data_IF_085988513619
#
_entry.id   IF_085988513619
#
_cell.length_a   1.000
_cell.length_b   1.000
_cell.length_c   1.000
_cell.angle_alpha   90.00
_cell.angle_beta   90.00
_cell.angle_gamma   90.00
#
_symmetry.space_group_name_H-M   'P 1'
#
loop_
_entity.id
_entity.type
_entity.pdbx_description
1 polymer ?
#
# COMPACT_ATOMS: atom_id res chain seq x y z
N UNK A 1 -9.96 -10.01 2.06
CA UNK A 1 -9.96 -8.45 1.51
C UNK A 1 -8.24 -8.33 1.05
N UNK A 2 -7.01 -9.19 1.76
CA UNK A 2 -5.77 -8.62 0.77
C UNK A 2 -5.72 -8.62 -0.52
N UNK A 3 -7.09 -10.63 -0.92
CA UNK A 3 -6.70 -10.49 -2.47
C UNK A 3 -7.60 -9.40 -3.57
N UNK A 4 -8.44 -9.16 -2.63
CA UNK A 4 -9.52 -8.03 -3.93
C UNK A 4 -8.82 -6.60 -3.20
N UNK A 5 -7.74 -6.11 -2.61
CA UNK A 5 -7.02 -4.96 -2.85
C UNK A 5 -6.39 -5.29 -3.65
N UNK A 6 -5.24 -6.69 -4.03
CA UNK A 6 -4.45 -6.89 -5.16
C UNK A 6 -4.85 -6.84 -6.52
N UNK A 7 -6.27 -7.13 -6.26
CA UNK A 7 -7.16 -6.96 -8.07
C UNK A 7 -7.52 -5.57 -8.42
N UNK A 8 -8.28 -5.05 -6.78
CA UNK A 8 -8.48 -3.92 -7.53
C UNK A 8 -7.69 -2.02 -7.55
N UNK A 9 -6.72 -2.29 -6.49
CA UNK A 9 -5.84 -1.42 -6.66
C UNK A 9 -4.45 -1.66 -6.98
N UNK A 10 -3.93 -2.70 -6.59
CA UNK A 10 -2.15 -3.69 -6.96
C UNK A 10 -2.51 -3.70 -8.23
N UNK A 11 -3.35 -4.56 -9.11
CA UNK A 11 -2.62 -4.83 -10.41
C UNK A 11 -2.03 -3.20 -10.93
N UNK A 12 -3.00 -2.40 -10.81
CA UNK A 12 -2.90 -1.00 -11.84
C UNK A 12 -1.38 -0.54 -11.22
N UNK A 13 -1.05 -0.35 -9.82
CA UNK A 13 0.41 0.29 -9.34
C UNK A 13 1.53 -0.93 -10.25
N UNK A 14 0.97 -2.45 -9.71
CA UNK A 14 2.05 -3.31 -10.80
C UNK A 14 2.47 -3.20 -11.86
N UNK A 15 1.40 -2.54 -12.61
CA UNK A 15 1.39 -2.46 -14.11
C UNK A 15 2.17 -1.20 -14.54
N UNK A 16 2.01 0.32 -13.42
CA UNK A 16 2.23 1.44 -13.73
C UNK A 16 3.95 1.51 -12.91
N UNK A 17 4.45 0.52 -12.33
CA UNK A 17 5.71 0.59 -11.63
C UNK A 17 6.08 -0.37 -12.80
N UNK A 18 6.01 -1.26 -13.30
CA UNK A 18 6.82 -2.75 -13.80
C UNK A 18 6.56 -1.99 -15.41
N UNK A 19 6.03 -1.20 -16.14
CA UNK A 19 6.08 -0.96 -17.83
C UNK A 19 7.15 -0.42 -18.16
N UNK A 20 7.56 0.83 -17.40
CA UNK A 20 9.10 1.19 -17.95
C UNK A 20 9.85 0.50 -17.87
N UNK A 21 10.66 -0.77 -17.23
CA UNK A 21 11.34 -1.20 -17.01
C UNK A 21 11.05 -2.50 -17.67
N UNK A 22 9.72 -2.95 -18.47
CA UNK A 22 9.73 -4.04 -19.43
C UNK A 22 9.35 -2.99 -20.60
N UNK A 23 9.55 -1.66 -20.85
CA UNK A 23 9.63 -0.81 -22.21
C UNK A 23 11.22 -0.75 -22.73
N UNK A 24 12.23 -0.38 -21.26
CA UNK A 24 13.68 -0.49 -21.16
C UNK A 24 14.35 -1.44 -21.55
N UNK A 25 13.76 -2.21 -21.65
CA UNK A 25 14.21 -4.75 -22.13
C UNK A 25 15.17 -4.18 -20.48
N UNK A 26 14.80 -4.74 -19.41
CA UNK A 26 15.44 -4.20 -18.48
C UNK A 26 15.33 -6.42 -17.85
N UNK A 27 16.57 -6.65 -16.80
CA UNK A 27 16.38 -8.13 -16.95
C UNK A 27 14.83 -8.68 -15.86
N UNK A 28 14.35 -10.07 -16.33
CA UNK A 28 13.31 -10.31 -15.38
C UNK A 28 13.37 -10.25 -13.85
N UNK A 29 14.57 -10.04 -13.37
CA UNK A 29 14.85 -9.50 -11.89
C UNK A 29 14.49 -8.43 -12.04
N UNK A 30 14.49 -7.54 -12.06
CA UNK A 30 14.47 -6.46 -12.25
C UNK A 30 12.83 -5.70 -12.45
N UNK A 31 11.91 -6.59 -13.25
CA UNK A 31 10.96 -6.53 -13.68
C UNK A 31 10.35 -7.41 -12.52
N UNK A 32 9.99 -7.93 -12.09
CA UNK A 32 9.68 -8.71 -10.93
C UNK A 32 10.07 -7.77 -9.83
N UNK A 33 11.13 -7.34 -9.70
CA UNK A 33 11.28 -6.09 -8.28
C UNK A 33 10.12 -5.08 -8.48
N UNK A 34 10.02 -4.39 -9.73
CA UNK A 34 9.35 -3.47 -10.20
C UNK A 34 7.75 -3.82 -10.24
N UNK A 35 7.43 -5.32 -10.40
CA UNK A 35 6.19 -5.80 -9.85
C UNK A 35 5.60 -5.57 -8.44
N UNK A 36 6.47 -6.76 -7.82
CA UNK A 36 6.59 -6.93 -6.72
C UNK A 36 6.48 -5.30 -5.69
N UNK A 37 7.05 -3.90 -6.46
CA UNK A 37 7.14 -3.02 -5.64
C UNK A 37 5.88 -2.28 -5.50
N UNK A 38 5.43 -2.05 -6.51
CA UNK A 38 4.06 -1.93 -7.25
C UNK A 38 2.58 -2.50 -6.53
N UNK A 39 2.92 -4.11 -6.01
CA UNK A 39 1.85 -4.36 -5.52
C UNK A 39 1.66 -4.24 -3.93
N UNK A 40 2.86 -3.67 -3.10
CA UNK A 40 3.12 -3.40 -2.07
C UNK A 40 2.75 -1.56 -2.33
N UNK A 41 3.36 -0.82 -2.98
CA UNK A 41 2.51 0.47 -2.92
C UNK A 41 1.26 0.68 -2.86
N UNK A 42 0.81 0.17 -3.84
CA UNK A 42 -1.01 0.00 -4.05
C UNK A 42 -1.84 -0.80 -2.68
N UNK A 43 -1.06 -1.36 -2.10
CA UNK A 43 -1.70 -2.16 -0.86
C UNK A 43 -1.08 -1.05 0.19
N UNK A 44 -0.42 -0.39 0.34
CA UNK A 44 -0.17 0.69 1.77
C UNK A 44 -1.03 2.16 0.93
N UNK A 45 -1.15 2.29 -0.56
CA UNK A 45 -2.11 3.36 -1.10
C UNK A 45 -3.53 2.79 -0.78
N UNK A 46 -4.03 1.93 -0.66
CA UNK A 46 -5.46 1.40 -0.31
C UNK A 46 -6.10 1.45 1.44
N UNK A 47 -4.89 1.27 2.15
CA UNK A 47 -5.16 0.91 3.32
C UNK A 47 -5.09 2.43 4.22
N UNK A 48 -4.10 3.37 3.61
CA UNK A 48 -4.02 4.25 3.84
C UNK A 48 -5.15 5.52 3.44
N UNK A 49 -5.75 5.05 1.72
CA UNK A 49 -6.86 5.93 2.29
C UNK A 49 -8.16 5.49 2.98
N UNK A 50 -8.22 4.40 3.38
CA UNK A 50 -9.01 3.41 4.12
C UNK A 50 -8.98 4.13 5.54
N UNK A 51 -7.65 4.66 5.86
CA UNK A 51 -7.83 5.06 7.05
C UNK A 51 -8.33 6.70 6.90
N UNK A 52 -7.94 6.99 6.33
CA UNK A 52 -8.19 8.93 6.09
C UNK A 52 -9.46 9.08 6.07
N UNK A 53 -10.35 7.58 4.87
CA UNK A 53 -11.93 8.13 4.64
C UNK A 53 -12.39 7.61 6.31
N UNK A 54 -12.12 7.07 7.48
CA UNK A 54 -12.46 6.94 7.95
C UNK A 54 -12.26 8.06 9.28
N UNK A 55 -10.76 8.29 9.23
CA UNK A 55 -10.85 9.38 10.12
C UNK A 55 -11.85 10.87 9.78
N UNK A 56 -11.93 11.16 8.39
CA UNK A 56 -12.42 12.47 8.02
C UNK A 56 -14.09 11.82 8.00
N UNK A 57 -14.78 10.78 8.03
CA UNK A 57 -15.91 10.94 8.30
C UNK A 57 -15.99 10.72 9.70
N UNK A 58 -15.20 10.31 10.47
CA UNK A 58 -15.19 10.51 12.26
C UNK A 58 -15.37 11.60 12.12
N UNK A 59 -14.45 12.72 11.65
CA UNK A 59 -14.62 14.09 12.20
C UNK A 59 -15.87 15.26 11.70
N UNK A 60 -16.28 14.67 10.12
CA UNK A 60 -17.07 15.42 9.95
C UNK A 60 -18.85 15.51 10.20
N UNK A 61 -18.94 14.20 10.77
CA UNK A 61 -20.05 13.91 11.24
C UNK A 61 -20.37 13.36 12.87
N UNK A 62 -19.16 13.19 13.71
CA UNK A 62 -19.13 12.83 15.11
C UNK A 62 -19.60 11.41 15.08
N UNK A 63 -19.25 10.43 14.48
CA UNK A 63 -19.88 9.40 14.39
C UNK A 63 -18.91 8.40 14.81
N UNK A 64 -18.79 7.20 15.55
CA UNK A 64 -18.29 6.02 15.75
C UNK A 64 -17.47 5.80 14.61
N UNK A 65 -16.27 5.57 14.85
CA UNK A 65 -15.22 4.43 13.64
C UNK A 65 -16.17 3.51 13.60
N UNK A 66 -15.91 2.74 11.96
CA UNK A 66 -16.38 1.49 11.72
C UNK A 66 -18.31 1.29 11.22
N UNK A 67 -19.02 3.06 11.09
CA UNK A 67 -20.29 3.11 10.63
C UNK A 67 -20.08 2.41 8.63
N UNK A 68 -19.10 2.32 8.39
CA UNK A 68 -18.84 1.60 6.88
C UNK A 68 -19.06 0.06 6.73
N UNK A 69 -18.53 -0.34 7.94
CA UNK A 69 -18.94 -1.64 7.72
C UNK A 69 -20.51 -2.27 8.19
N UNK A 70 -20.63 -1.01 8.94
CA UNK A 70 -22.32 -1.16 9.08
C UNK A 70 -23.30 -0.65 7.59
N UNK A 71 -22.45 -0.09 6.49
CA UNK A 71 -23.29 -0.41 5.67
C UNK A 71 -22.68 -0.79 4.44
N UNK A 72 -22.12 -2.03 4.68
CA UNK A 72 -21.59 -3.11 3.93
C UNK A 72 -20.30 -2.98 2.96
N UNK A 73 -19.40 -2.35 3.44
CA UNK A 73 -18.29 -1.81 3.24
C UNK A 73 -17.14 -2.35 4.38
N UNK A 74 -16.77 -3.41 3.54
CA UNK A 74 -15.32 -4.35 4.45
C UNK A 74 -13.96 -3.98 3.84
N UNK A 75 -13.40 -3.36 4.85
CA UNK A 75 -12.16 -2.90 4.96
C UNK A 75 -11.54 -3.92 5.91
N UNK A 76 -10.22 -4.08 5.40
CA UNK A 76 -9.59 -4.47 6.24
C UNK A 76 -8.90 -3.46 7.43
N UNK A 77 -9.50 -2.22 7.59
CA UNK A 77 -9.24 -1.92 8.99
C UNK A 77 -9.98 -2.14 9.86
N UNK A 78 -11.25 -1.96 9.23
CA UNK A 78 -12.72 -3.13 9.64
C UNK A 78 -12.41 -4.02 10.16
N UNK A 79 -11.82 -5.40 10.17
CA UNK A 79 -11.73 -6.61 10.52
C UNK A 79 -10.60 -6.67 11.72
N UNK A 80 -9.71 -5.94 11.16
CA UNK A 80 -8.54 -5.95 12.75
C UNK A 80 -8.00 -4.62 13.26
N UNK A 81 -8.29 -3.81 12.82
CA UNK A 81 -8.09 -2.31 13.17
C UNK A 81 -6.93 -1.72 12.96
N UNK A 82 -7.20 -0.40 13.64
CA UNK A 82 -5.85 0.61 13.28
C UNK A 82 -4.70 0.32 13.16
N UNK A 83 -4.23 -0.27 14.60
CA UNK A 83 -3.09 -0.39 15.01
C UNK A 83 -2.46 -1.64 14.19
N UNK A 84 -2.64 -2.53 13.93
CA UNK A 84 -2.93 -3.81 13.47
C UNK A 84 -2.28 -3.64 12.16
N UNK A 85 -3.39 -3.14 10.92
CA UNK A 85 -2.93 -2.16 9.64
C UNK A 85 -1.86 -1.87 9.47
N UNK A 86 -1.87 -0.60 10.51
CA UNK A 86 -0.51 0.08 10.56
C UNK A 86 0.97 -0.99 10.47
N UNK A 87 0.88 -1.97 11.60
CA UNK A 87 1.76 -2.97 12.07
C UNK A 87 2.21 -3.44 10.93
N UNK A 88 0.78 -4.30 10.14
CA UNK A 88 1.51 -5.01 9.19
C UNK A 88 1.49 -4.48 8.17
N UNK A 89 1.51 -3.02 7.21
CA UNK A 89 2.49 -2.18 6.84
C UNK A 89 3.32 -1.62 6.93
N UNK A 90 3.76 -1.57 7.65
CA UNK A 90 4.74 -1.41 8.41
C UNK A 90 6.18 -2.44 8.06
N UNK A 91 5.25 -3.79 8.51
CA UNK A 91 6.54 -4.90 8.53
C UNK A 91 6.72 -5.75 7.18
N UNK A 92 5.61 -5.12 6.43
CA UNK A 92 5.64 -5.25 4.62
C UNK A 92 6.78 -4.73 4.32
N UNK A 93 6.66 -3.49 4.53
CA UNK A 93 8.00 -2.31 3.96
C UNK A 93 9.41 -2.55 4.47
N UNK A 94 9.30 -3.07 5.72
CA UNK A 94 10.48 -3.40 5.96
C UNK A 94 11.06 -4.70 5.63
N UNK A 95 10.18 -5.97 5.75
CA UNK A 95 10.40 -7.55 4.85
C UNK A 95 11.01 -7.10 2.96
N UNK A 96 9.94 -6.13 2.77
CA UNK A 96 10.52 -5.91 1.10
C UNK A 96 12.12 -4.65 1.13
N UNK A 97 11.95 -3.79 1.83
CA UNK A 97 13.25 -3.19 1.86
C UNK A 97 14.88 -4.46 2.25
N UNK A 98 14.68 -5.06 3.03
CA UNK A 98 15.62 -6.31 3.54
C UNK A 98 15.69 -6.99 2.52
N UNK A 99 14.30 -7.59 1.58
CA UNK A 99 14.62 -8.38 0.50
C UNK A 99 15.37 -7.78 -0.57
N UNK A 100 14.96 -6.96 -0.63
CA UNK A 100 15.73 -5.91 -2.07
C UNK A 100 16.88 -4.96 -1.71
N UNK A 101 17.15 -5.15 -0.96
CA UNK A 101 18.32 -4.12 -0.29
C UNK A 101 19.41 -3.49 -1.42
N UNK A 102 19.93 -4.36 -2.26
CA UNK A 102 20.79 -3.79 -3.42
C UNK A 102 20.21 -2.68 -4.36
N UNK A 103 19.43 -2.73 -4.84
CA UNK A 103 18.29 -2.14 -5.78
C UNK A 103 17.94 -0.88 -5.32
N UNK A 104 17.41 -0.94 -3.72
CA UNK A 104 16.67 -0.13 -3.04
C UNK A 104 17.76 1.03 -2.14
N UNK A 105 19.19 0.52 -2.09
CA UNK A 105 19.96 1.43 -1.86
C UNK A 105 20.46 2.18 -2.95
N UNK A 106 20.50 1.73 -4.25
CA UNK A 106 20.98 2.50 -5.38
C UNK A 106 19.70 2.97 -6.48
N UNK A 107 18.47 3.19 -5.38
CA UNK A 107 17.25 4.40 -5.61
C UNK A 107 16.72 4.62 -4.27
N UNK A 108 17.61 5.72 -3.65
CA UNK A 108 16.46 5.83 -2.33
C UNK A 108 15.16 6.29 -2.37
N UNK A 109 14.79 6.95 -3.45
CA UNK A 109 13.60 7.72 -3.44
C UNK A 109 12.36 6.41 -3.49
N UNK A 110 12.89 5.40 -3.81
CA UNK A 110 11.55 4.60 -3.38
C UNK A 110 11.55 4.14 -2.40
N UNK A 111 12.37 3.77 -1.32
CA UNK A 111 12.02 4.09 0.47
C UNK A 111 11.40 5.15 0.39
N UNK A 112 11.77 6.42 -0.03
CA UNK A 112 10.86 7.32 0.31
C UNK A 112 9.66 7.67 0.01
N UNK A 113 9.04 6.89 -1.00
CA UNK A 113 7.98 6.95 -1.87
C UNK A 113 6.99 6.35 -0.66
N UNK A 114 7.76 5.08 -0.48
CA UNK A 114 6.92 4.59 0.55
C UNK A 114 6.55 5.10 1.79
N UNK A 115 7.68 5.61 2.42
CA UNK A 115 7.36 5.91 3.66
C UNK A 115 6.37 7.51 3.70
N UNK A 116 6.73 8.29 2.42
CA UNK A 116 5.74 9.23 2.56
C UNK A 116 4.55 8.67 2.33
N UNK A 117 3.60 7.78 1.40
CA UNK A 117 2.66 6.79 1.92
C UNK A 117 2.06 6.50 3.28
N UNK A 118 3.13 6.35 4.21
CA UNK A 118 2.91 5.63 5.02
C UNK A 118 2.15 7.11 6.15
N UNK A 119 3.03 7.97 6.26
CA UNK A 119 3.14 9.64 6.60
C UNK A 119 1.56 10.34 5.85
N UNK A 120 0.53 9.67 4.89
CA UNK A 120 -0.17 10.37 4.74
C UNK A 120 -1.48 10.38 5.41
N UNK A 121 -1.70 9.86 6.62
CA UNK A 121 -2.39 10.18 7.52
C UNK A 121 -2.21 10.96 8.73
N UNK A 122 -0.88 11.62 8.92
CA UNK A 122 -0.53 12.64 9.78
C UNK A 122 -0.95 13.82 9.15
#
# INVERSE_FOLDING_TARGET
ILDMYSRKTGKLFEFSFSAPFILKNKSKTDIQFAKEYGMLFGLIFQVIDDLIDEIGTFKKIGKTPGKDIKQGKSTLLGLIGQKRVIDMCKNKINFFIKKHKVILNRNPILINLLEFGMKRIN
#
